data_IF_015940801460
#
_entry.id   IF_015940801460
#
_cell.length_a   1.000
_cell.length_b   1.000
_cell.length_c   1.000
_cell.angle_alpha   90.00
_cell.angle_beta   90.00
_cell.angle_gamma   90.00
#
_symmetry.space_group_name_H-M   'P 1'
#
loop_
_entity.id
_entity.type
_entity.pdbx_description
1 polymer ?
#
# COMPACT_ATOMS: atom_id res chain seq x y z
N UNK A 1 -54.44 -73.09 4.11
CA UNK A 1 -53.17 -72.14 5.02
C UNK A 1 -52.53 -71.75 3.53
N UNK A 2 -52.04 -70.11 4.00
CA UNK A 2 -51.38 -69.13 2.37
C UNK A 2 -50.19 -70.19 1.88
N UNK A 3 -49.71 -69.71 1.25
CA UNK A 3 -49.06 -68.80 -0.32
C UNK A 3 -48.39 -69.09 -1.03
N UNK A 4 -47.75 -69.33 -2.31
CA UNK A 4 -46.88 -68.65 -3.05
C UNK A 4 -46.94 -68.01 -4.40
N UNK A 5 -46.49 -66.82 -3.58
CA UNK A 5 -46.60 -66.05 -4.97
C UNK A 5 -45.30 -65.76 -5.94
N UNK A 6 -46.39 -65.47 -7.19
CA UNK A 6 -44.85 -65.27 -8.20
C UNK A 6 -44.20 -64.07 -8.13
N UNK A 7 -43.15 -63.81 -9.15
CA UNK A 7 -42.15 -62.94 -9.04
C UNK A 7 -42.01 -61.36 -9.10
N UNK A 8 -41.72 -60.78 -8.67
CA UNK A 8 -41.71 -59.01 -9.00
C UNK A 8 -40.20 -58.77 -9.16
N UNK A 9 -39.33 -58.28 -10.38
CA UNK A 9 -38.30 -57.52 -10.66
C UNK A 9 -38.13 -56.12 -9.87
N UNK A 10 -37.36 -56.37 -9.21
CA UNK A 10 -36.95 -54.58 -8.65
C UNK A 10 -35.67 -54.40 -9.01
N UNK A 11 -35.48 -53.81 -10.34
CA UNK A 11 -34.50 -52.96 -10.95
C UNK A 11 -34.11 -51.82 -10.41
N UNK A 12 -33.09 -51.72 -9.73
CA UNK A 12 -32.16 -50.17 -8.82
C UNK A 12 -31.74 -49.69 -9.74
N UNK A 13 -32.43 -48.38 -10.33
CA UNK A 13 -31.92 -47.64 -11.40
C UNK A 13 -31.35 -46.56 -10.44
N UNK A 14 -29.87 -46.77 -10.23
CA UNK A 14 -29.49 -45.32 -9.92
C UNK A 14 -29.18 -44.32 -10.66
N UNK A 15 -29.87 -43.41 -10.72
CA UNK A 15 -29.79 -42.19 -11.36
C UNK A 15 -28.49 -41.25 -10.62
N UNK A 16 -27.53 -41.31 -11.79
CA UNK A 16 -26.31 -40.73 -11.65
C UNK A 16 -26.99 -39.13 -11.83
N UNK A 17 -27.09 -38.17 -10.98
CA UNK A 17 -27.48 -36.88 -11.00
C UNK A 17 -25.71 -35.78 -11.45
N UNK A 18 -25.56 -35.79 -12.68
CA UNK A 18 -24.42 -34.87 -13.36
C UNK A 18 -24.83 -33.38 -12.30
N UNK A 19 -23.71 -32.90 -12.34
CA UNK A 19 -23.65 -31.72 -11.63
C UNK A 19 -23.22 -30.85 -12.92
N UNK A 20 -23.49 -30.30 -13.79
CA UNK A 20 -23.32 -29.09 -14.12
C UNK A 20 -22.59 -27.41 -13.75
N UNK A 21 -20.99 -27.54 -13.45
CA UNK A 21 -20.81 -25.98 -12.72
C UNK A 21 -20.49 -25.70 -14.17
N UNK A 22 -21.19 -24.34 -14.14
CA UNK A 22 -21.16 -23.39 -15.21
C UNK A 22 -20.12 -22.48 -14.48
N UNK A 23 -19.03 -22.56 -15.49
CA UNK A 23 -17.83 -21.04 -14.72
C UNK A 23 -18.83 -19.91 -15.61
N UNK A 24 -18.85 -19.32 -14.53
CA UNK A 24 -19.76 -17.65 -16.03
C UNK A 24 -18.10 -17.17 -16.07
N UNK A 25 -17.86 -16.62 -17.41
CA UNK A 25 -16.27 -15.97 -17.40
C UNK A 25 -16.84 -14.70 -16.71
N UNK A 26 -15.97 -14.38 -15.97
CA UNK A 26 -15.54 -12.96 -15.10
C UNK A 26 -15.83 -11.59 -16.55
N UNK A 27 -16.50 -10.95 -15.99
CA UNK A 27 -16.48 -9.82 -17.50
C UNK A 27 -14.61 -9.17 -17.14
N UNK A 28 -14.25 -8.90 -18.49
CA UNK A 28 -13.16 -8.54 -18.51
C UNK A 28 -13.25 -6.93 -18.33
N UNK A 29 -12.64 -6.58 -17.16
CA UNK A 29 -12.93 -5.03 -17.06
C UNK A 29 -12.01 -4.33 -18.14
N UNK A 30 -12.66 -3.28 -18.57
CA UNK A 30 -11.54 -2.42 -19.53
C UNK A 30 -10.73 -2.06 -18.54
N UNK A 31 -9.83 -2.31 -19.14
CA UNK A 31 -8.30 -1.56 -18.45
C UNK A 31 -8.31 -0.43 -18.04
N UNK A 32 -8.19 0.77 -17.18
CA UNK A 32 -8.54 2.02 -16.76
C UNK A 32 -7.42 3.08 -17.50
N UNK A 33 -8.13 3.72 -18.07
CA UNK A 33 -7.00 4.49 -19.13
C UNK A 33 -6.72 5.45 -17.89
N UNK A 34 -4.44 5.38 -17.79
CA UNK A 34 -4.50 6.17 -17.07
C UNK A 34 -4.61 8.12 -17.33
N UNK A 35 -5.98 8.20 -16.17
CA UNK A 35 -6.46 9.70 -16.80
C UNK A 35 -5.53 10.65 -15.54
N UNK A 36 -5.26 9.86 -14.39
CA UNK A 36 -4.63 10.91 -13.01
C UNK A 36 -3.31 10.02 -13.13
N UNK A 37 -2.56 10.87 -13.30
CA UNK A 37 -0.93 10.16 -12.24
C UNK A 37 -0.91 10.67 -11.42
N UNK A 38 -1.10 10.38 -10.43
CA UNK A 38 -0.84 10.07 -8.93
C UNK A 38 0.55 9.69 -8.38
N UNK A 39 1.08 10.58 -7.64
CA UNK A 39 2.36 10.61 -7.96
C UNK A 39 3.40 11.09 -7.57
N UNK A 40 5.06 11.09 -7.32
CA UNK A 40 5.86 12.32 -6.26
C UNK A 40 6.19 13.25 -8.22
N UNK A 41 6.38 14.54 -7.57
CA UNK A 41 6.61 15.22 -8.77
C UNK A 41 7.95 15.12 -9.24
N UNK A 42 8.87 14.28 -8.73
CA UNK A 42 10.14 13.84 -8.75
C UNK A 42 10.55 12.52 -8.91
N UNK A 43 11.84 12.15 -9.00
CA UNK A 43 12.11 11.00 -8.91
C UNK A 43 12.36 10.23 -7.39
N UNK A 44 12.23 8.90 -7.37
CA UNK A 44 12.06 8.14 -5.83
C UNK A 44 13.11 7.66 -6.24
N UNK A 45 13.73 7.63 -5.38
CA UNK A 45 14.95 6.91 -5.00
C UNK A 45 14.90 5.57 -4.13
N UNK A 46 14.07 5.66 -3.16
CA UNK A 46 13.98 4.63 -1.97
C UNK A 46 12.54 4.17 -1.90
N UNK A 47 12.50 3.07 -1.43
CA UNK A 47 11.06 2.49 -0.94
C UNK A 47 11.35 1.45 0.09
N UNK A 48 10.68 1.52 0.73
CA UNK A 48 10.77 1.10 1.87
C UNK A 48 9.92 -0.29 1.75
N UNK A 49 9.87 -1.61 2.71
CA UNK A 49 9.01 -2.75 2.86
C UNK A 49 8.00 -2.12 3.94
N UNK A 50 6.51 -2.78 3.20
CA UNK A 50 5.18 -2.21 3.98
C UNK A 50 5.39 -2.57 5.57
N UNK A 51 4.86 -1.61 6.18
CA UNK A 51 4.52 -1.98 7.44
C UNK A 51 3.14 -3.18 8.20
N UNK A 52 2.99 -3.46 8.75
CA UNK A 52 1.91 -3.94 8.98
C UNK A 52 0.65 -4.02 8.64
N UNK A 53 0.36 -2.57 7.65
CA UNK A 53 -0.73 -1.64 7.37
C UNK A 53 -1.10 -1.59 6.02
N UNK A 54 0.01 -2.18 4.84
CA UNK A 54 1.05 -1.98 3.93
C UNK A 54 0.87 -0.60 3.45
N UNK A 55 1.07 0.36 4.41
CA UNK A 55 1.93 1.47 4.70
C UNK A 55 3.78 1.62 4.28
N UNK A 56 4.08 2.49 3.27
CA UNK A 56 5.20 2.05 2.79
C UNK A 56 5.90 3.94 2.76
N UNK A 57 7.52 3.84 3.57
CA UNK A 57 7.67 5.08 3.30
C UNK A 57 8.44 5.30 1.78
N UNK A 58 8.22 6.41 0.91
CA UNK A 58 8.63 6.70 -0.23
C UNK A 58 9.66 7.77 -0.04
N UNK A 59 11.02 7.79 -0.67
CA UNK A 59 11.59 8.59 -0.34
C UNK A 59 12.87 9.02 -1.72
N UNK A 60 13.08 9.90 -1.64
CA UNK A 60 13.46 10.82 -2.85
C UNK A 60 13.96 12.38 -3.89
N UNK A 61 13.93 12.74 -4.39
CA UNK A 61 14.42 13.77 -5.25
C UNK A 61 13.03 14.50 -5.58
N UNK A 62 12.31 14.73 -4.54
CA UNK A 62 10.76 15.44 -4.80
C UNK A 62 10.13 16.45 -3.89
N UNK A 63 9.17 17.18 -4.01
CA UNK A 63 8.61 18.24 -2.95
C UNK A 63 7.39 18.11 -2.85
N UNK A 64 6.55 17.21 -3.44
CA UNK A 64 5.49 16.89 -3.33
C UNK A 64 5.37 15.49 -3.42
N UNK A 65 3.85 14.83 -3.41
CA UNK A 65 3.30 13.53 -3.76
C UNK A 65 1.88 13.88 -4.14
N UNK A 66 1.77 14.02 -5.14
CA UNK A 66 0.24 14.46 -6.12
C UNK A 66 0.12 16.27 -5.72
N UNK A 67 -1.06 16.76 -4.95
CA UNK A 67 -1.16 17.95 -4.20
C UNK A 67 -0.76 18.16 -2.99
N UNK A 68 0.41 16.93 -1.76
CA UNK A 68 0.39 17.65 -0.56
C UNK A 68 2.22 17.91 -0.65
N UNK A 69 1.90 18.73 0.01
CA UNK A 69 3.95 19.19 -0.05
C UNK A 69 4.48 18.68 1.19
N UNK A 70 4.96 17.37 0.54
CA UNK A 70 5.41 16.03 1.77
C UNK A 70 7.02 16.58 1.61
N UNK A 71 7.37 17.33 0.96
CA UNK A 71 8.87 17.27 0.92
C UNK A 71 9.57 15.82 0.35
N UNK A 72 10.58 15.73 0.45
CA UNK A 72 11.26 14.17 -0.24
C UNK A 72 10.84 13.16 0.35
N UNK A 73 10.37 12.87 1.67
CA UNK A 73 9.69 11.67 1.77
C UNK A 73 7.84 11.84 1.86
N UNK A 74 7.72 10.78 1.58
CA UNK A 74 6.26 10.75 1.69
C UNK A 74 5.71 9.11 2.16
N UNK A 75 4.50 8.89 3.37
CA UNK A 75 3.81 7.79 3.63
C UNK A 75 2.46 7.47 3.32
N UNK A 76 2.28 6.03 1.99
CA UNK A 76 1.86 5.97 0.54
C UNK A 76 1.56 4.56 1.30
N UNK A 77 0.14 4.31 1.79
CA UNK A 77 -0.60 3.01 1.66
C UNK A 77 -0.85 2.39 0.66
N UNK A 78 -0.10 1.31 0.24
CA UNK A 78 0.03 0.34 -0.98
C UNK A 78 -1.38 -0.20 -1.91
N UNK A 79 -1.85 -0.14 -1.03
CA UNK A 79 -3.48 -0.65 -1.20
C UNK A 79 -4.41 0.50 -1.98
N UNK A 80 -4.61 1.46 -1.09
CA UNK A 80 -5.41 2.75 -1.39
C UNK A 80 -4.65 4.16 -2.58
N UNK A 81 -3.41 3.52 -2.14
CA UNK A 81 -2.54 4.83 -2.67
C UNK A 81 -2.51 6.61 -2.07
N UNK A 82 -3.58 5.82 -0.74
CA UNK A 82 -3.74 7.32 0.29
C UNK A 82 -2.17 7.45 0.58
N UNK A 83 -2.10 9.09 0.85
CA UNK A 83 -1.16 9.98 1.40
C UNK A 83 -1.43 10.35 3.14
N UNK A 84 -0.11 9.98 3.86
CA UNK A 84 -0.40 10.48 5.10
C UNK A 84 0.31 12.08 5.35
N UNK A 85 -0.43 13.04 4.81
CA UNK A 85 0.04 14.61 4.29
C UNK A 85 0.82 15.17 5.86
N UNK A 86 0.06 14.16 7.23
CA UNK A 86 0.36 15.39 8.71
C UNK A 86 1.87 14.24 9.02
N UNK A 87 2.24 13.61 8.04
CA UNK A 87 3.95 13.29 8.24
C UNK A 87 5.03 13.91 8.13
N UNK A 88 5.94 14.07 8.98
CA UNK A 88 7.35 15.26 8.72
C UNK A 88 7.71 15.30 7.77
N UNK A 89 7.99 16.16 6.93
CA UNK A 89 8.38 16.52 5.62
C UNK A 89 10.32 16.86 6.17
N UNK A 90 10.48 15.84 4.91
CA UNK A 90 12.18 15.91 4.78
C UNK A 90 12.35 17.07 3.81
N UNK A 91 13.52 18.16 4.44
CA UNK A 91 13.96 19.04 3.53
C UNK A 91 15.07 19.06 2.99
N UNK A 92 14.92 17.77 1.68
CA UNK A 92 16.12 17.30 0.77
C UNK A 92 16.00 16.24 0.28
N UNK A 93 16.68 15.78 -0.22
CA UNK A 93 16.81 14.47 -0.93
C UNK A 93 17.12 13.39 0.03
N UNK A 94 15.62 12.23 -0.17
CA UNK A 94 16.33 10.83 0.85
C UNK A 94 16.42 9.87 -0.35
N UNK A 95 17.95 9.26 0.04
CA UNK A 95 18.56 8.14 -0.67
C UNK A 95 17.96 6.62 -0.26
N UNK A 96 18.04 6.70 1.28
CA UNK A 96 17.48 5.39 2.28
C UNK A 96 16.36 5.41 2.97
N UNK A 97 15.64 4.47 2.74
CA UNK A 97 14.65 4.56 3.94
C UNK A 97 14.31 2.70 4.24
N UNK A 98 13.98 2.87 5.55
CA UNK A 98 14.04 1.25 6.20
C UNK A 98 13.11 1.50 7.27
N UNK A 99 12.24 0.56 7.59
CA UNK A 99 11.06 0.86 8.76
C UNK A 99 11.46 0.37 9.67
N UNK A 100 11.16 0.75 10.82
CA UNK A 100 11.68 0.65 12.27
C UNK A 100 10.89 -0.66 12.86
N UNK A 101 10.17 -0.93 12.15
CA UNK A 101 8.93 -1.91 13.30
C UNK A 101 8.35 -1.73 14.23
N UNK A 102 8.37 -0.99 14.42
CA UNK A 102 7.32 0.33 14.95
C UNK A 102 6.51 0.69 14.96
N UNK A 103 6.08 1.05 13.19
CA UNK A 103 5.21 2.41 12.63
C UNK A 103 6.14 3.39 11.72
N UNK A 104 7.72 3.29 12.47
CA UNK A 104 8.60 4.81 12.26
C UNK A 104 9.17 4.80 11.31
N UNK A 105 10.42 5.38 10.84
CA UNK A 105 11.34 4.78 9.68
C UNK A 105 12.29 5.40 9.93
N UNK A 106 13.30 4.79 9.59
CA UNK A 106 15.04 5.37 9.61
C UNK A 106 15.09 6.00 8.11
N UNK A 107 15.68 7.09 8.14
CA UNK A 107 15.75 7.83 6.84
C UNK A 107 17.05 8.00 6.53
N UNK A 108 17.98 8.59 5.41
CA UNK A 108 19.15 8.59 4.89
C UNK A 108 19.21 9.62 3.59
N UNK A 109 19.77 10.51 4.00
CA UNK A 109 19.67 11.58 2.40
C UNK A 109 20.77 13.13 2.79
N UNK A 110 20.67 13.63 1.58
CA UNK A 110 21.03 14.76 1.84
C UNK A 110 19.89 15.80 2.12
N UNK A 111 19.72 16.31 3.73
CA UNK A 111 19.05 17.23 4.33
C UNK A 111 19.11 17.42 5.19
N UNK A 112 19.04 18.24 5.71
CA UNK A 112 19.47 19.09 6.96
C UNK A 112 17.88 19.63 8.19
N UNK A 113 16.62 19.01 7.92
CA UNK A 113 16.10 19.64 8.71
C UNK A 113 14.51 18.37 8.18
N UNK A 114 13.69 18.22 9.46
CA UNK A 114 12.20 17.45 9.14
C UNK A 114 11.66 18.08 10.31
N UNK A 115 10.14 18.45 9.65
CA UNK A 115 9.14 19.08 10.60
C UNK A 115 7.90 18.90 9.63
N UNK A 116 6.76 19.44 10.25
CA UNK A 116 5.45 19.46 9.60
C UNK A 116 5.68 20.34 8.52
N UNK A 117 6.11 21.60 8.98
CA UNK A 117 6.43 22.89 8.15
C UNK A 117 7.69 22.87 7.36
N UNK A 118 8.35 22.63 7.74
CA UNK A 118 9.65 22.77 6.38
C UNK A 118 9.65 22.36 5.63
N UNK A 119 10.12 23.45 4.60
CA UNK A 119 10.16 23.92 3.28
C UNK A 119 11.19 24.34 2.78
N UNK A 120 12.30 23.85 2.92
CA UNK A 120 14.13 24.31 3.20
C UNK A 120 14.96 24.43 4.20
N UNK A 121 14.34 25.16 5.80
CA UNK A 121 15.06 25.50 6.74
C UNK A 121 14.74 24.91 8.12
N UNK A 122 15.46 24.34 8.65
CA UNK A 122 14.96 24.29 10.00
C UNK A 122 14.58 25.49 10.99
N UNK A 123 13.27 26.24 11.10
CA UNK A 123 12.68 27.61 11.11
C UNK A 123 11.41 27.92 11.68
N UNK A 124 10.64 26.55 11.71
CA UNK A 124 9.48 26.52 12.14
C UNK A 124 9.35 25.77 13.86
N UNK A 125 8.70 26.51 14.87
CA UNK A 125 9.03 25.41 16.28
C UNK A 125 8.92 23.99 16.42
N UNK A 126 8.14 23.35 15.65
CA UNK A 126 8.44 22.01 15.60
C UNK A 126 9.00 21.38 14.39
N UNK A 127 9.98 22.19 14.11
CA UNK A 127 11.26 21.87 13.08
C UNK A 127 12.51 20.86 13.80
N UNK A 128 12.64 19.96 13.35
CA UNK A 128 13.97 19.20 14.35
C UNK A 128 15.11 19.33 13.15
N UNK A 129 16.54 19.55 13.73
CA UNK A 129 17.48 19.83 12.68
C UNK A 129 18.05 18.39 12.17
N UNK A 130 18.59 17.87 11.53
CA UNK A 130 19.23 16.57 11.03
C UNK A 130 20.28 16.81 10.35
N UNK A 131 20.90 16.15 10.37
CA UNK A 131 22.17 16.24 9.43
C UNK A 131 22.20 14.71 8.84
N UNK A 132 21.58 14.86 7.56
CA UNK A 132 22.02 13.76 6.60
C UNK A 132 21.40 12.18 7.13
N UNK A 133 20.62 11.84 8.14
CA UNK A 133 20.20 10.86 8.90
C UNK A 133 19.34 11.32 10.09
N UNK A 134 18.14 10.63 10.24
CA UNK A 134 17.41 10.56 11.34
C UNK A 134 16.07 8.67 11.35
N UNK A 135 15.69 9.49 12.74
CA UNK A 135 14.83 7.85 12.52
C UNK A 135 13.50 9.16 12.79
N UNK A 136 12.36 8.59 12.31
CA UNK A 136 10.82 9.50 12.24
C UNK A 136 10.36 8.42 13.03
N UNK A 137 9.42 8.47 14.33
CA UNK A 137 8.02 7.99 14.76
C UNK A 137 6.92 7.56 13.66
N UNK A 138 6.54 6.90 14.64
CA UNK A 138 4.95 6.53 13.74
C UNK A 138 3.89 7.53 14.13
N UNK A 139 4.24 8.55 14.90
CA UNK A 139 3.49 9.66 14.96
C UNK A 139 4.06 10.91 14.66
N UNK A 140 5.29 10.48 13.86
CA UNK A 140 5.85 12.09 13.46
C UNK A 140 6.98 13.33 14.60
#
# INVERSE_FOLDING_TARGET
MLRNGGPRPFGLAIAASAVLLSAAAAPIASADRISRVDGPNGPVLAISEPDSNGTRYLGGDFTSFSSWGTGGGALVNDTSGAVNASFPKVNGTVYASVPDGSGGFYVGGAFTCIGPNTSGSCSGPDDVPRNNAAHISADG
#
